data_IF_483945254076
#
_entry.id   IF_483945254076
#
_cell.length_a   1.000
_cell.length_b   1.000
_cell.length_c   1.000
_cell.angle_alpha   90.00
_cell.angle_beta   90.00
_cell.angle_gamma   90.00
#
_symmetry.space_group_name_H-M   'P 1'
#
loop_
_entity.id
_entity.type
_entity.pdbx_description
1 polymer ?
#
# COMPACT_ATOMS: atom_id res chain seq x y z
N UNK A 1 -2.68 12.77 1.64
CA UNK A 1 -1.31 13.46 1.28
C UNK A 1 -1.55 14.09 -0.01
N UNK A 2 -1.85 15.51 0.44
CA UNK A 2 -2.05 16.60 -0.95
C UNK A 2 -0.95 16.20 -2.12
N UNK A 3 0.36 16.10 -2.05
CA UNK A 3 0.91 15.73 -3.20
C UNK A 3 0.55 14.74 -3.46
N UNK A 4 0.50 13.61 -3.29
CA UNK A 4 0.41 12.50 -3.62
C UNK A 4 -1.12 12.51 -4.40
N UNK A 5 -2.38 12.50 -3.82
CA UNK A 5 -3.40 12.85 -4.54
C UNK A 5 -3.75 13.84 -5.81
N UNK A 6 -2.71 14.83 -6.00
CA UNK A 6 -2.33 16.23 -6.84
C UNK A 6 -2.08 15.09 -8.16
N UNK A 7 -0.88 14.61 -7.85
CA UNK A 7 -0.09 14.03 -9.04
C UNK A 7 -0.98 12.78 -9.27
N UNK A 8 -1.96 12.04 -8.61
CA UNK A 8 -2.66 11.07 -9.37
C UNK A 8 -3.41 11.79 -10.75
N UNK A 9 -4.24 12.82 -9.76
CA UNK A 9 -4.78 13.48 -10.99
C UNK A 9 -4.46 14.03 -12.11
N UNK A 10 -3.16 14.65 -12.16
CA UNK A 10 -2.62 14.96 -12.95
C UNK A 10 -2.12 13.82 -13.97
N UNK A 11 -1.68 12.59 -13.62
CA UNK A 11 -1.60 11.75 -14.18
C UNK A 11 -2.48 11.18 -15.15
N UNK A 12 -3.86 11.04 -14.35
CA UNK A 12 -5.21 10.87 -15.06
C UNK A 12 -5.73 11.74 -16.11
N UNK A 13 -5.49 13.17 -15.86
CA UNK A 13 -5.58 14.03 -16.73
C UNK A 13 -4.57 14.17 -18.25
N UNK A 14 -3.55 13.60 -17.97
CA UNK A 14 -2.59 13.11 -18.80
C UNK A 14 -3.34 11.64 -20.18
N UNK A 15 -4.34 11.59 -19.71
CA UNK A 15 -4.80 9.84 -20.06
C UNK A 15 -3.87 8.67 -19.93
N UNK A 16 -3.05 8.94 -19.02
CA UNK A 16 -2.02 7.86 -18.34
C UNK A 16 -2.12 7.13 -17.12
N UNK A 17 -2.13 5.78 -17.01
CA UNK A 17 -2.44 5.00 -15.66
C UNK A 17 -1.91 5.55 -14.84
N UNK A 18 -2.80 5.83 -13.70
CA UNK A 18 -1.90 6.16 -12.32
C UNK A 18 -1.88 4.79 -11.45
N UNK A 19 -1.09 4.43 -11.03
CA UNK A 19 -0.65 3.66 -9.76
C UNK A 19 0.60 3.88 -8.97
N UNK A 20 0.80 3.19 -7.60
CA UNK A 20 0.85 3.19 -6.44
C UNK A 20 1.70 2.32 -5.74
N UNK A 21 2.44 2.20 -4.39
CA UNK A 21 2.52 0.72 -3.97
C UNK A 21 2.16 1.40 -2.31
N UNK A 22 1.55 1.10 -1.75
CA UNK A 22 1.02 1.15 -0.16
C UNK A 22 0.77 -0.46 0.27
N UNK A 23 1.46 -0.74 1.61
CA UNK A 23 0.93 -1.78 2.13
C UNK A 23 0.01 -1.82 3.41
N UNK A 24 -0.39 -0.25 3.68
CA UNK A 24 -1.49 0.03 4.57
C UNK A 24 -2.79 -0.03 3.35
N UNK A 25 -3.76 -0.52 4.26
CA UNK A 25 -4.80 -1.26 3.75
C UNK A 25 -5.95 -0.34 2.89
N UNK A 26 -6.61 1.13 4.12
CA UNK A 26 -6.81 2.09 3.76
C UNK A 26 -6.44 3.49 3.01
N UNK A 27 -5.10 3.06 2.94
CA UNK A 27 -4.32 3.87 1.85
C UNK A 27 -4.94 3.81 0.86
N UNK A 28 -4.55 2.20 0.41
CA UNK A 28 -4.74 1.41 -0.84
C UNK A 28 -6.34 1.49 -1.16
N UNK A 29 -6.94 1.75 -1.03
CA UNK A 29 -8.85 1.67 -0.85
C UNK A 29 -8.57 3.17 -1.48
N UNK A 30 -8.13 4.31 -0.42
CA UNK A 30 -8.64 5.34 -0.72
C UNK A 30 -8.05 5.80 -2.70
N UNK A 31 -6.45 5.02 -2.56
CA UNK A 31 -5.72 5.62 -3.96
C UNK A 31 -6.69 4.63 -5.48
N UNK A 32 -7.68 3.59 -4.77
CA UNK A 32 -8.05 2.93 -5.81
C UNK A 32 -9.71 3.89 -6.40
N UNK A 33 -9.76 4.62 -5.50
CA UNK A 33 -10.75 5.46 -4.88
C UNK A 33 -10.59 6.50 -6.16
N UNK A 34 -9.45 7.11 -5.53
CA UNK A 34 -8.74 8.75 -6.25
C UNK A 34 -8.48 8.13 -8.18
N UNK A 35 -8.56 6.69 -8.19
CA UNK A 35 -8.37 6.42 -10.00
C UNK A 35 -6.94 6.02 -10.16
N UNK A 36 -6.49 5.41 -9.50
CA UNK A 36 -5.26 4.84 -9.46
C UNK A 36 -5.88 3.07 -10.24
N UNK A 37 -5.13 2.61 -11.25
CA UNK A 37 -5.74 1.50 -11.84
C UNK A 37 -4.29 0.48 -12.05
N UNK A 38 -3.32 0.37 -11.45
CA UNK A 38 -2.30 -0.70 -10.88
C UNK A 38 -1.87 -0.15 -9.48
N UNK A 39 -2.43 -0.80 -8.59
CA UNK A 39 -1.97 -0.68 -7.08
C UNK A 39 -1.42 -1.90 -6.35
N UNK A 40 -0.05 -1.51 -6.00
CA UNK A 40 0.69 -2.62 -5.56
C UNK A 40 0.37 -2.95 -3.69
N UNK A 41 -0.35 -3.62 -3.24
CA UNK A 41 -1.06 -3.38 -2.32
C UNK A 41 0.03 -3.95 -0.58
N UNK A 42 1.15 -4.29 -1.04
CA UNK A 42 2.23 -5.10 -0.10
C UNK A 42 3.49 -5.32 -0.90
N UNK A 43 4.20 -5.86 -0.47
CA UNK A 43 5.28 -6.32 -0.90
C UNK A 43 5.89 -8.08 0.25
N UNK A 44 6.35 -8.94 -0.68
CA UNK A 44 7.10 -10.09 -0.56
C UNK A 44 8.06 -10.17 1.07
N UNK A 45 9.33 -9.11 0.51
CA UNK A 45 9.66 -8.80 2.01
C UNK A 45 8.91 -8.52 3.15
N UNK A 46 8.11 -7.63 3.10
CA UNK A 46 6.88 -6.93 4.43
C UNK A 46 5.69 -7.93 4.47
N UNK A 47 5.19 -8.69 3.62
CA UNK A 47 4.84 -9.96 4.46
C UNK A 47 5.32 -11.05 4.95
N UNK A 48 6.28 -11.18 4.75
CA UNK A 48 7.33 -12.00 5.18
C UNK A 48 7.88 -12.08 6.32
N UNK A 49 8.56 -10.69 6.14
CA UNK A 49 8.99 -10.09 7.76
C UNK A 49 7.70 -9.95 8.98
N UNK A 50 6.64 -9.79 8.76
CA UNK A 50 5.53 -9.01 9.29
C UNK A 50 5.33 -10.31 10.10
N UNK A 51 4.79 -11.40 8.77
CA UNK A 51 3.74 -12.69 9.49
C UNK A 51 4.82 -13.46 10.10
N UNK A 52 6.04 -13.83 9.96
CA UNK A 52 7.26 -14.16 10.90
C UNK A 52 7.33 -13.42 12.23
N UNK A 53 7.49 -12.36 12.11
CA UNK A 53 7.48 -11.69 13.48
C UNK A 53 6.06 -12.12 13.95
N UNK A 54 5.13 -12.15 13.55
CA UNK A 54 3.62 -12.44 14.36
C UNK A 54 3.84 -14.04 15.00
N UNK A 55 4.07 -14.60 13.55
CA UNK A 55 4.54 -16.06 14.39
C UNK A 55 5.22 -16.42 15.97
N UNK A 56 6.49 -15.30 15.42
CA UNK A 56 7.26 -15.63 16.25
C UNK A 56 6.52 -15.15 18.03
N UNK A 57 5.98 -13.80 17.82
CA UNK A 57 5.14 -13.43 18.79
C UNK A 57 4.24 -14.32 19.41
N UNK A 58 3.30 -15.20 18.69
CA UNK A 58 2.65 -16.10 19.45
C UNK A 58 3.17 -17.75 20.62
N UNK A 59 4.88 -17.60 20.32
CA UNK A 59 5.48 -18.77 20.92
C UNK A 59 6.51 -17.92 21.38
N UNK A 60 6.93 -16.51 21.79
CA UNK A 60 7.74 -16.12 22.73
C UNK A 60 6.71 -15.88 24.13
N UNK A 61 7.25 -16.42 25.23
CA UNK A 61 6.91 -16.10 26.48
C UNK A 61 7.41 -15.19 26.98
N UNK A 62 6.56 -14.22 27.56
CA UNK A 62 6.86 -12.77 28.14
C UNK A 62 7.56 -13.22 29.30
N UNK A 63 8.87 -12.87 29.19
CA UNK A 63 9.63 -12.81 30.32
C UNK A 63 9.09 -11.15 30.73
#
# INVERSE_FOLDING_TARGET
QAAIEDAIARIRACGKPAGILSADEALAKRYIELGCTFVAVGSDLGILARTSEQLAARFKTNA
#
